data_IF_749396847516
#
_entry.id   IF_749396847516
#
_cell.length_a   1.000
_cell.length_b   1.000
_cell.length_c   1.000
_cell.angle_alpha   90.00
_cell.angle_beta   90.00
_cell.angle_gamma   90.00
#
_symmetry.space_group_name_H-M   'P 1'
#
loop_
_entity.id
_entity.type
_entity.pdbx_description
1 polymer ?
#
# COMPACT_ATOMS: atom_id res chain seq x y z
N UNK A 1 8.31 -40.06 6.91
CA UNK A 1 8.91 -39.14 5.81
C UNK A 1 8.21 -39.59 4.60
N UNK A 2 7.62 -38.50 3.99
CA UNK A 2 6.19 -38.34 4.26
C UNK A 2 5.43 -38.04 2.76
N UNK A 3 4.21 -38.29 2.64
CA UNK A 3 3.41 -38.59 1.47
C UNK A 3 3.61 -36.97 0.62
N UNK A 4 3.93 -36.24 1.10
CA UNK A 4 4.58 -34.94 0.79
C UNK A 4 5.89 -34.96 -0.52
N UNK A 5 6.86 -35.33 -0.42
CA UNK A 5 8.02 -35.82 -0.87
C UNK A 5 7.72 -36.66 -2.65
N UNK A 6 6.79 -37.76 -2.81
CA UNK A 6 6.42 -38.24 -3.37
C UNK A 6 5.46 -37.26 -4.61
N UNK A 7 4.57 -36.64 -3.71
CA UNK A 7 3.72 -35.53 -4.69
C UNK A 7 4.62 -34.43 -5.43
N UNK A 8 5.94 -33.58 -4.53
CA UNK A 8 6.90 -33.20 -5.62
C UNK A 8 7.38 -33.84 -6.42
N UNK A 9 8.42 -34.37 -5.98
CA UNK A 9 8.88 -35.93 -7.27
C UNK A 9 7.56 -36.01 -8.54
N UNK A 10 6.66 -36.36 -8.28
CA UNK A 10 5.74 -36.64 -9.37
C UNK A 10 5.45 -35.17 -10.67
N UNK A 11 5.42 -34.08 -9.12
CA UNK A 11 5.61 -32.53 -10.03
C UNK A 11 6.65 -32.28 -11.08
N UNK A 12 7.50 -32.77 -10.23
CA UNK A 12 8.64 -32.27 -10.99
C UNK A 12 9.08 -33.30 -12.42
N UNK A 13 8.82 -34.49 -12.09
CA UNK A 13 8.82 -35.45 -13.28
C UNK A 13 7.89 -34.91 -14.60
N UNK A 14 6.69 -34.71 -14.08
CA UNK A 14 5.47 -34.13 -15.37
C UNK A 14 5.97 -32.96 -16.05
N UNK A 15 6.87 -31.92 -15.27
CA UNK A 15 7.49 -30.56 -15.93
C UNK A 15 8.61 -30.72 -16.90
N UNK A 16 9.57 -32.35 -16.52
CA UNK A 16 10.10 -33.11 -17.23
C UNK A 16 10.15 -33.62 -18.08
N UNK A 17 9.13 -34.00 -18.57
CA UNK A 17 8.27 -34.85 -19.71
C UNK A 17 7.67 -33.85 -20.60
N UNK A 18 7.36 -33.00 -19.89
CA UNK A 18 6.85 -31.71 -21.00
C UNK A 18 8.40 -30.93 -21.82
N UNK A 19 8.97 -30.75 -21.00
CA UNK A 19 10.23 -30.53 -21.73
C UNK A 19 10.98 -30.98 -22.76
N UNK A 20 10.68 -32.41 -23.45
CA UNK A 20 11.44 -33.59 -24.11
C UNK A 20 10.80 -33.83 -25.89
N UNK A 21 9.39 -33.00 -26.11
CA UNK A 21 8.94 -33.63 -27.36
C UNK A 21 8.69 -32.45 -28.30
N UNK A 22 10.14 -31.85 -28.48
CA UNK A 22 10.14 -30.96 -29.66
C UNK A 22 11.19 -31.25 -30.64
N UNK A 23 10.99 -32.58 -31.56
CA UNK A 23 11.82 -33.12 -32.30
C UNK A 23 12.84 -31.85 -33.15
N UNK A 24 13.38 -31.43 -33.35
CA UNK A 24 14.55 -30.92 -34.17
C UNK A 24 13.94 -31.33 -35.72
N UNK A 25 13.56 -30.80 -36.79
CA UNK A 25 14.14 -31.53 -38.08
C UNK A 25 13.54 -30.48 -38.72
N UNK A 26 14.69 -29.49 -39.53
CA UNK A 26 14.78 -29.19 -40.82
C UNK A 26 14.72 -27.39 -40.34
N UNK A 27 15.98 -27.11 -40.37
CA UNK A 27 16.13 -25.79 -39.92
C UNK A 27 16.01 -25.04 -41.62
N UNK A 28 15.25 -24.76 -42.33
CA UNK A 28 15.09 -23.77 -43.56
C UNK A 28 13.76 -22.89 -43.22
N UNK A 29 13.98 -22.21 -43.20
CA UNK A 29 13.07 -20.73 -43.30
C UNK A 29 12.50 -19.87 -41.92
N UNK A 30 13.74 -18.96 -41.33
CA UNK A 30 12.98 -18.55 -40.54
C UNK A 30 12.28 -17.16 -40.62
N UNK A 31 10.40 -17.50 -40.63
CA UNK A 31 9.90 -16.32 -40.37
C UNK A 31 8.82 -16.96 -39.05
N UNK A 32 9.08 -15.98 -37.63
CA UNK A 32 8.38 -16.63 -37.14
C UNK A 32 7.86 -15.33 -36.74
N UNK A 33 6.65 -14.85 -36.69
CA UNK A 33 5.70 -13.83 -36.43
C UNK A 33 5.77 -14.15 -34.53
N UNK A 34 6.18 -13.82 -33.55
CA UNK A 34 6.09 -13.62 -32.43
C UNK A 34 5.03 -12.94 -31.79
N UNK A 35 3.98 -13.28 -32.36
CA UNK A 35 2.98 -12.36 -31.22
C UNK A 35 2.20 -13.01 -29.82
N UNK A 36 2.92 -13.03 -29.12
CA UNK A 36 2.22 -13.78 -27.85
C UNK A 36 2.95 -12.87 -26.75
N UNK A 37 2.21 -11.10 -26.36
CA UNK A 37 2.30 -9.97 -25.66
C UNK A 37 1.85 -11.26 -23.89
N UNK A 38 2.80 -11.42 -23.26
CA UNK A 38 1.99 -11.67 -21.94
C UNK A 38 1.80 -10.66 -21.09
N UNK A 39 0.50 -9.92 -21.42
CA UNK A 39 0.18 -8.79 -20.92
C UNK A 39 0.24 -9.42 -18.86
N UNK A 40 0.67 -9.41 -18.36
CA UNK A 40 0.87 -9.14 -16.72
C UNK A 40 0.07 -8.19 -16.50
N UNK A 41 -1.29 -8.27 -16.13
CA UNK A 41 -2.31 -7.84 -15.10
C UNK A 41 -1.91 -7.82 -13.93
N UNK A 42 -1.81 -6.54 -13.17
CA UNK A 42 -2.07 -6.41 -11.76
C UNK A 42 -3.64 -6.19 -11.53
N UNK A 43 -3.75 -7.20 -10.86
CA UNK A 43 -4.78 -6.97 -9.95
C UNK A 43 -4.49 -6.71 -8.57
N UNK A 44 -5.28 -5.27 -8.85
CA UNK A 44 -5.37 -4.39 -7.44
C UNK A 44 -6.51 -4.55 -6.58
N UNK A 45 -6.51 -4.61 -5.26
CA UNK A 45 -7.96 -4.90 -4.71
C UNK A 45 -8.76 -3.42 -5.01
N UNK A 46 -10.14 -3.59 -5.34
CA UNK A 46 -11.38 -2.80 -5.60
C UNK A 46 -11.04 -1.71 -4.54
N UNK A 47 -11.18 -0.45 -4.29
CA UNK A 47 -11.68 0.28 -3.29
C UNK A 47 -13.12 -0.06 -2.68
N UNK A 48 -13.06 -0.37 -1.27
CA UNK A 48 -14.27 -0.40 -0.81
C UNK A 48 -15.62 0.14 -0.93
N UNK A 49 -16.60 -0.02 -1.29
CA UNK A 49 -17.63 0.33 -1.11
C UNK A 49 -17.88 1.33 0.05
N UNK A 50 -18.31 2.67 0.16
CA UNK A 50 -18.77 4.02 1.24
C UNK A 50 -19.79 3.13 2.09
N UNK A 51 -19.59 2.65 2.93
CA UNK A 51 -20.41 1.44 4.18
C UNK A 51 -21.04 2.44 5.36
N UNK A 52 -21.01 4.38 5.01
CA UNK A 52 -21.32 4.62 6.64
C UNK A 52 -22.41 6.11 5.89
N UNK A 53 -23.27 6.56 6.28
CA UNK A 53 -24.22 7.60 6.06
C UNK A 53 -23.44 9.01 6.82
N UNK A 54 -22.95 8.67 8.00
CA UNK A 54 -22.42 10.81 8.51
C UNK A 54 -21.44 10.24 8.91
N UNK A 55 -20.70 10.93 9.15
CA UNK A 55 -19.24 11.35 9.98
C UNK A 55 -19.56 12.93 11.34
N UNK A 56 -19.02 12.26 12.26
CA UNK A 56 -18.90 12.92 13.64
C UNK A 56 -18.09 13.11 14.58
N UNK A 57 -17.81 14.05 14.88
CA UNK A 57 -16.64 13.92 16.20
C UNK A 57 -17.37 14.39 17.47
N UNK A 58 -16.78 13.45 18.73
CA UNK A 58 -17.02 13.37 19.62
C UNK A 58 -15.64 14.24 20.24
N UNK A 59 -16.11 14.58 21.97
CA UNK A 59 -14.84 14.94 22.86
C UNK A 59 -15.20 14.22 24.09
N UNK A 60 -14.25 13.25 23.83
CA UNK A 60 -14.46 11.89 25.00
C UNK A 60 -12.60 12.01 25.67
N UNK A 61 -12.56 11.75 26.96
CA UNK A 61 -11.00 12.10 27.75
C UNK A 61 -9.95 12.94 27.33
N UNK A 62 -10.31 14.09 27.22
CA UNK A 62 -9.66 14.95 26.66
C UNK A 62 -9.16 14.85 25.47
N UNK A 63 -9.54 14.26 24.57
CA UNK A 63 -9.22 14.05 22.98
C UNK A 63 -10.38 13.79 22.10
N UNK A 64 -10.48 13.92 20.92
CA UNK A 64 -11.29 14.48 19.81
C UNK A 64 -11.54 12.32 19.03
N UNK A 65 -12.41 11.79 18.79
CA UNK A 65 -12.69 10.48 18.32
C UNK A 65 -13.64 10.74 17.35
N UNK A 66 -13.40 9.96 16.02
CA UNK A 66 -14.28 10.38 14.84
C UNK A 66 -15.75 8.95 14.73
N UNK A 67 -16.33 9.26 14.59
CA UNK A 67 -16.88 8.57 14.16
C UNK A 67 -18.06 8.34 13.14
N UNK A 68 -17.98 6.84 12.33
CA UNK A 68 -18.87 6.71 11.46
C UNK A 68 -20.16 6.01 11.52
N UNK A 69 -21.53 6.36 11.78
CA UNK A 69 -22.90 6.06 11.99
C UNK A 69 -22.64 5.51 13.28
N UNK A 70 -22.15 6.36 14.19
CA UNK A 70 -21.95 5.64 15.53
C UNK A 70 -21.51 5.05 16.20
N UNK A 71 -20.17 4.42 15.03
CA UNK A 71 -19.14 3.07 15.59
C UNK A 71 -17.94 4.47 15.60
N UNK A 72 -16.82 4.01 16.51
CA UNK A 72 -15.61 4.90 16.35
C UNK A 72 -14.64 4.21 15.42
N UNK A 73 -14.26 5.52 14.32
CA UNK A 73 -13.26 5.27 13.66
C UNK A 73 -12.24 4.47 14.10
N UNK A 74 -11.18 3.55 13.92
CA UNK A 74 -10.16 2.33 13.71
C UNK A 74 -9.38 2.90 12.96
N UNK A 75 -7.66 2.45 13.39
CA UNK A 75 -6.87 2.71 12.20
C UNK A 75 -6.34 1.30 11.57
N UNK A 76 -5.84 1.25 10.92
CA UNK A 76 -5.41 -0.39 10.35
C UNK A 76 -5.08 -1.70 11.22
N UNK A 77 -4.27 -1.27 12.90
CA UNK A 77 -4.30 -2.25 13.43
C UNK A 77 -5.32 -2.26 14.41
N UNK A 78 -6.60 -1.58 14.54
CA UNK A 78 -7.52 -1.74 15.11
C UNK A 78 -7.18 -1.18 16.44
N UNK A 79 -6.34 0.15 16.49
CA UNK A 79 -6.42 1.28 17.84
C UNK A 79 -7.92 2.10 17.21
N UNK A 80 -8.18 2.73 18.51
CA UNK A 80 -9.37 3.84 18.28
C UNK A 80 -8.59 5.18 17.55
N UNK A 81 -9.43 5.62 17.02
CA UNK A 81 -8.71 6.86 16.03
C UNK A 81 -8.58 7.71 17.39
N UNK A 82 -7.72 8.66 17.52
CA UNK A 82 -7.88 9.76 18.93
C UNK A 82 -6.65 10.63 18.23
N UNK A 83 -7.19 11.80 18.09
CA UNK A 83 -5.98 12.84 17.74
C UNK A 83 -6.82 14.30 19.08
N UNK A 84 -5.61 15.12 20.00
CA UNK A 84 -5.96 15.90 20.70
C UNK A 84 -6.17 17.46 20.41
N UNK A 85 -5.88 17.32 18.74
CA UNK A 85 -6.49 18.94 18.55
C UNK A 85 -7.85 18.51 17.64
N UNK A 86 -8.55 19.47 18.10
CA UNK A 86 -10.31 19.71 17.42
C UNK A 86 -10.11 19.92 16.18
N UNK A 87 -9.41 21.29 15.26
CA UNK A 87 -9.72 21.33 14.03
C UNK A 87 -8.84 20.18 13.11
N UNK A 88 -8.02 19.75 13.64
CA UNK A 88 -7.61 18.22 13.13
C UNK A 88 -8.30 16.83 12.77
N UNK A 89 -9.41 17.04 13.85
CA UNK A 89 -10.49 16.02 13.97
C UNK A 89 -11.31 16.13 13.25
N UNK A 90 -12.11 17.74 13.11
CA UNK A 90 -12.69 18.50 11.76
C UNK A 90 -12.31 17.89 10.40
N UNK A 91 -10.95 17.94 10.16
CA UNK A 91 -10.24 17.92 8.62
C UNK A 91 -10.83 16.32 8.36
N UNK A 92 -10.37 15.56 9.37
CA UNK A 92 -10.74 14.04 8.65
C UNK A 92 -11.71 13.67 9.32
N UNK A 93 -12.65 14.36 9.51
CA UNK A 93 -14.02 13.64 9.47
C UNK A 93 -14.90 14.61 8.20
N UNK A 94 -14.31 15.44 8.00
CA UNK A 94 -14.42 16.05 6.56
C UNK A 94 -14.15 15.05 5.39
N UNK A 95 -12.68 14.71 5.57
CA UNK A 95 -12.31 13.92 4.36
C UNK A 95 -12.80 12.18 4.94
N UNK A 96 -13.42 11.60 5.38
CA UNK A 96 -14.63 10.64 5.50
C UNK A 96 -15.70 11.70 5.14
N UNK A 97 -16.06 12.38 5.62
CA UNK A 97 -17.50 12.71 4.75
C UNK A 97 -17.73 13.38 3.29
N UNK A 98 -16.54 13.40 2.82
CA UNK A 98 -16.32 13.63 1.14
C UNK A 98 -16.42 12.58 -0.06
N UNK A 99 -16.16 11.09 1.01
CA UNK A 99 -16.26 10.21 0.07
C UNK A 99 -17.23 9.85 -0.60
N UNK A 100 -17.68 9.58 -1.91
CA UNK A 100 -18.90 9.48 -2.81
C UNK A 100 -19.19 7.74 -2.44
N UNK A 101 -19.48 7.21 -3.60
CA UNK A 101 -19.61 5.92 -3.47
C UNK A 101 -18.88 4.90 -2.96
N UNK A 102 -17.19 4.97 -3.48
CA UNK A 102 -16.68 4.36 -3.11
C UNK A 102 -15.46 5.12 -2.38
N UNK A 103 -14.85 4.14 -1.56
CA UNK A 103 -13.90 4.91 -0.54
C UNK A 103 -12.37 4.65 -0.85
N UNK A 104 -12.06 6.17 -1.24
CA UNK A 104 -10.44 6.32 -2.31
C UNK A 104 -9.89 6.61 -1.22
N UNK A 105 -8.71 5.98 -0.76
CA UNK A 105 -7.68 5.91 -0.23
C UNK A 105 -6.59 7.11 -0.08
N UNK A 106 -6.36 7.15 -1.21
CA UNK A 106 -5.65 7.95 -1.88
C UNK A 106 -5.87 9.89 -1.16
N UNK A 107 -6.96 9.99 -0.84
CA UNK A 107 -7.86 11.07 -0.90
C UNK A 107 -7.82 11.77 0.56
N UNK A 108 -7.69 10.61 1.49
CA UNK A 108 -7.57 10.44 3.14
C UNK A 108 -6.36 10.84 3.88
N UNK A 109 -5.31 11.98 3.21
CA UNK A 109 -3.74 11.84 3.52
C UNK A 109 -3.85 12.35 5.38
N UNK A 110 -4.53 13.07 5.71
CA UNK A 110 -4.83 12.95 7.09
C UNK A 110 -5.38 11.88 7.66
N UNK A 111 -6.26 11.26 7.42
CA UNK A 111 -6.35 9.71 7.78
C UNK A 111 -5.00 8.74 7.92
N UNK A 112 -4.28 8.63 7.09
CA UNK A 112 -3.41 8.06 6.82
C UNK A 112 -1.89 8.56 7.47
N UNK A 113 -1.94 9.81 7.37
CA UNK A 113 -0.89 10.31 8.77
C UNK A 113 -1.01 10.18 9.73
N UNK A 114 -2.73 10.30 10.52
CA UNK A 114 -2.77 10.11 11.81
C UNK A 114 -3.02 8.46 12.12
N UNK A 115 -3.47 7.82 11.29
CA UNK A 115 -3.16 6.52 11.23
C UNK A 115 -1.70 5.77 11.66
N UNK A 116 -1.00 6.34 10.84
CA UNK A 116 0.58 5.99 11.08
C UNK A 116 1.50 6.41 12.70
N UNK A 117 0.85 7.59 12.71
CA UNK A 117 1.46 8.15 14.29
C UNK A 117 0.61 7.05 15.08
N UNK A 118 -0.54 6.99 15.26
CA UNK A 118 -0.89 6.45 16.15
C UNK A 118 -0.57 4.62 16.49
N UNK A 119 -0.82 4.50 15.23
CA UNK A 119 -0.28 2.71 14.68
C UNK A 119 1.68 2.52 14.89
N UNK A 120 2.09 3.38 15.04
CA UNK A 120 3.75 3.49 15.19
C UNK A 120 4.53 2.41 14.13
N UNK A 121 4.27 1.99 13.24
CA UNK A 121 4.22 0.46 12.81
C UNK A 121 5.75 0.07 12.81
N UNK A 122 6.50 0.81 12.70
CA UNK A 122 8.41 0.63 12.92
C UNK A 122 8.38 1.15 14.33
N UNK A 123 7.81 1.50 15.27
CA UNK A 123 7.90 1.33 16.75
C UNK A 123 9.31 2.56 17.10
N UNK A 124 8.97 3.61 16.17
CA UNK A 124 9.91 5.16 15.88
C UNK A 124 9.59 5.60 17.29
N UNK A 125 11.00 5.88 18.28
CA UNK A 125 10.61 6.93 19.15
C UNK A 125 11.22 8.15 18.52
N UNK A 126 10.73 9.31 19.24
CA UNK A 126 11.01 10.46 19.18
C UNK A 126 12.46 10.92 18.68
N UNK A 127 13.19 10.49 19.38
CA UNK A 127 14.64 10.42 19.02
C UNK A 127 14.81 10.07 17.70
N UNK A 128 14.45 8.74 17.43
CA UNK A 128 14.78 8.09 16.49
C UNK A 128 14.08 9.00 15.00
N UNK A 129 13.33 9.54 15.16
CA UNK A 129 12.83 10.38 14.52
C UNK A 129 13.42 11.72 13.79
N UNK A 130 13.79 12.47 15.29
CA UNK A 130 15.26 13.60 14.97
C UNK A 130 16.11 12.91 14.29
N UNK A 131 16.27 11.89 14.84
CA UNK A 131 17.92 11.69 13.80
C UNK A 131 17.92 11.05 12.44
N UNK A 132 17.08 10.29 12.08
CA UNK A 132 16.45 10.51 10.76
C UNK A 132 16.32 11.87 9.85
N UNK A 133 15.65 12.47 10.57
CA UNK A 133 15.77 13.99 10.00
C UNK A 133 17.07 14.85 10.14
N UNK A 134 17.55 14.87 11.02
CA UNK A 134 19.31 15.10 11.08
C UNK A 134 19.62 14.52 10.03
N UNK A 135 20.37 13.73 9.57
CA UNK A 135 20.28 12.79 8.65
C UNK A 135 19.95 12.71 7.07
N UNK A 136 19.29 13.14 6.94
CA UNK A 136 18.32 14.15 5.74
C UNK A 136 19.07 15.32 5.40
N UNK A 137 19.57 16.32 6.43
CA UNK A 137 19.93 17.23 6.11
C UNK A 137 21.52 17.00 5.65
N UNK A 138 22.14 16.24 5.69
CA UNK A 138 23.41 15.70 5.24
C UNK A 138 23.46 15.62 3.50
N UNK A 139 22.28 15.22 3.15
CA UNK A 139 21.56 15.05 1.73
C UNK A 139 20.79 16.04 1.84
N UNK A 140 20.83 17.09 1.73
CA UNK A 140 19.40 17.81 1.58
C UNK A 140 19.23 18.20 -0.33
N UNK A 141 18.34 17.72 -0.84
CA UNK A 141 18.20 18.11 -2.43
C UNK A 141 18.17 19.49 -2.54
N UNK A 142 17.72 20.31 -1.77
CA UNK A 142 18.20 21.34 -2.43
C UNK A 142 19.65 21.65 -2.48
N UNK A 143 20.70 21.23 -2.15
CA UNK A 143 22.08 21.60 -2.28
C UNK A 143 22.66 21.02 -3.42
N UNK A 144 21.94 19.61 -4.46
CA UNK A 144 22.04 19.33 -5.05
C UNK A 144 21.55 19.44 -6.21
N UNK A 145 21.92 20.90 -7.34
CA UNK A 145 21.55 21.09 -8.08
C UNK A 145 21.94 20.62 -9.47
N UNK A 146 21.12 20.56 -10.42
CA UNK A 146 21.60 19.78 -12.07
C UNK A 146 22.85 20.97 -12.36
N UNK A 147 23.79 20.30 -12.94
CA UNK A 147 24.77 20.75 -13.44
C UNK A 147 24.25 21.46 -15.00
N UNK A 148 23.32 22.35 -14.78
CA UNK A 148 23.07 22.70 -16.29
C UNK A 148 25.00 23.79 -16.87
N UNK A 149 25.37 23.23 -17.87
CA UNK A 149 26.73 24.08 -18.12
C UNK A 149 26.47 25.05 -18.74
N UNK A 150 27.05 26.15 -18.92
CA UNK A 150 27.23 27.37 -19.46
C UNK A 150 27.81 27.17 -20.66
N UNK A 151 26.92 27.18 -21.84
CA UNK A 151 27.43 27.44 -23.23
C UNK A 151 28.19 28.45 -23.53
#
# INVERSE_FOLDING_TARGET
MSKYLAKLLNEIQSSLLFRKNNKLTNLSNFNVDVGFSIIYKRCYPAPPKRFYRRTSVLFNDGQYEITLDQRKLKTPRGSIFKVDSEPLALAVAFEWDSQKEKIQQSNMHLTALCSTVIDNPNNNTKFDLVQHLSNFLDTDTVLYHSGRGLK
#
